data_IF_686025022660
#
_entry.id   IF_686025022660
#
_cell.length_a   1.000
_cell.length_b   1.000
_cell.length_c   1.000
_cell.angle_alpha   90.00
_cell.angle_beta   90.00
_cell.angle_gamma   90.00
#
_symmetry.space_group_name_H-M   'P 1'
#
loop_
_entity.id
_entity.type
_entity.pdbx_description
1 polymer ?
#
# COMPACT_ATOMS: atom_id res chain seq x y z
N UNK A 1 31.97 -0.08 -16.29
CA UNK A 1 31.63 1.35 -15.60
C UNK A 1 31.85 1.47 -13.90
N UNK A 2 31.26 0.63 -14.07
CA UNK A 2 31.19 0.35 -12.06
C UNK A 2 32.08 -0.21 -11.85
N UNK A 3 33.20 -0.64 -12.25
CA UNK A 3 34.56 -1.07 -11.85
C UNK A 3 35.55 0.05 -11.96
N UNK A 4 35.38 1.08 -12.42
CA UNK A 4 35.97 1.74 -12.65
C UNK A 4 36.08 2.64 -11.90
N UNK A 5 34.60 3.31 -11.15
CA UNK A 5 34.40 4.13 -10.29
C UNK A 5 34.59 3.60 -8.93
N UNK A 6 34.41 2.19 -8.84
CA UNK A 6 35.13 1.77 -7.18
C UNK A 6 36.46 1.65 -7.16
N UNK A 7 37.31 1.76 -8.31
CA UNK A 7 38.67 1.55 -8.25
C UNK A 7 38.90 3.50 -7.94
N UNK A 8 38.52 4.23 -8.43
CA UNK A 8 38.81 6.08 -7.64
C UNK A 8 38.19 5.77 -6.50
N UNK A 9 37.17 5.31 -5.78
CA UNK A 9 37.27 5.53 -4.61
C UNK A 9 38.25 4.91 -3.59
N UNK A 10 38.70 3.56 -3.99
CA UNK A 10 39.80 2.98 -3.24
C UNK A 10 41.47 3.47 -3.43
N UNK A 11 41.51 4.81 -3.95
CA UNK A 11 42.59 5.47 -4.02
C UNK A 11 42.40 6.33 -3.20
N UNK A 12 41.91 7.00 -2.17
CA UNK A 12 41.65 7.82 -1.30
C UNK A 12 41.70 8.87 -2.14
N UNK A 13 41.45 9.00 -3.02
CA UNK A 13 41.38 10.89 -4.04
C UNK A 13 40.80 11.57 -2.64
N UNK A 14 40.95 12.64 -2.89
CA UNK A 14 40.24 14.17 -1.77
C UNK A 14 39.60 14.53 -2.68
N UNK A 15 38.07 14.12 -2.64
CA UNK A 15 37.30 14.98 -3.62
C UNK A 15 36.83 16.19 -2.83
N UNK A 16 37.81 17.55 -3.22
CA UNK A 16 37.12 18.46 -3.25
C UNK A 16 36.05 19.32 -3.83
N UNK A 17 34.96 19.52 -2.83
CA UNK A 17 33.20 19.55 -3.28
C UNK A 17 32.28 20.04 -2.79
N UNK A 18 31.20 20.77 -3.03
CA UNK A 18 30.39 20.91 -1.78
C UNK A 18 29.14 19.60 -2.40
N UNK A 19 28.62 19.30 -1.40
CA UNK A 19 27.57 18.45 -1.45
C UNK A 19 26.98 18.22 -2.29
N UNK A 20 26.35 19.23 -3.13
CA UNK A 20 25.63 19.75 -4.49
C UNK A 20 26.39 18.23 -5.48
N UNK A 21 27.78 19.23 -5.85
CA UNK A 21 28.64 18.76 -6.64
C UNK A 21 28.99 17.24 -6.44
N UNK A 22 29.03 16.69 -5.15
CA UNK A 22 28.93 14.97 -4.94
C UNK A 22 27.32 14.44 -5.40
N UNK A 23 26.64 14.95 -5.36
CA UNK A 23 25.39 14.28 -5.87
C UNK A 23 25.50 14.30 -7.09
N UNK A 24 25.62 15.61 -7.80
CA UNK A 24 25.36 16.17 -9.03
C UNK A 24 25.97 14.81 -9.71
N UNK A 25 27.10 14.47 -9.31
CA UNK A 25 28.19 13.20 -9.94
C UNK A 25 27.99 11.88 -9.36
N UNK A 26 26.81 11.71 -8.71
CA UNK A 26 26.80 10.28 -8.40
C UNK A 26 25.45 10.16 -8.77
N UNK A 27 24.59 11.04 -9.14
CA UNK A 27 22.98 10.93 -9.46
C UNK A 27 22.93 9.96 -10.93
N UNK A 28 24.37 10.33 -12.12
CA UNK A 28 24.36 9.36 -13.23
C UNK A 28 24.36 8.11 -12.58
N UNK A 29 25.82 7.57 -11.76
CA UNK A 29 26.19 6.60 -11.31
C UNK A 29 25.21 5.63 -10.78
N UNK A 30 23.71 6.37 -10.22
CA UNK A 30 22.73 5.96 -9.94
C UNK A 30 21.28 5.32 -10.65
N UNK A 31 21.84 5.50 -11.81
CA UNK A 31 21.05 4.98 -12.87
C UNK A 31 20.95 3.34 -13.02
N UNK A 32 20.23 3.10 -11.65
CA UNK A 32 19.81 1.79 -11.50
C UNK A 32 18.71 1.70 -12.95
N UNK A 33 19.10 0.99 -13.73
CA UNK A 33 18.10 0.54 -15.09
C UNK A 33 16.70 0.38 -14.60
N UNK A 34 15.82 1.06 -14.79
CA UNK A 34 14.68 1.06 -14.11
C UNK A 34 13.65 -0.10 -15.02
N UNK A 35 13.89 -1.56 -13.65
CA UNK A 35 13.14 -2.41 -13.62
C UNK A 35 11.72 -2.23 -14.33
N UNK A 36 11.57 -3.19 -15.56
CA UNK A 36 9.95 -3.22 -15.98
C UNK A 36 9.15 -3.01 -14.76
N UNK A 37 8.50 -2.22 -14.77
CA UNK A 37 7.21 -2.38 -13.88
C UNK A 37 6.45 -3.02 -14.38
N UNK A 38 6.49 -4.27 -13.88
CA UNK A 38 5.19 -5.31 -14.45
C UNK A 38 4.11 -4.29 -13.45
N UNK A 39 3.00 -4.09 -14.63
CA UNK A 39 1.61 -4.10 -13.99
C UNK A 39 1.21 -5.29 -14.05
N UNK A 40 1.19 -5.63 -12.67
CA UNK A 40 -0.04 -6.62 -12.35
C UNK A 40 -1.49 -6.18 -13.04
N UNK A 41 -2.00 -6.72 -13.95
CA UNK A 41 -3.41 -5.98 -14.14
C UNK A 41 -4.26 -7.41 -13.75
N UNK A 42 -5.03 -7.01 -12.93
CA UNK A 42 -6.02 -8.36 -12.07
C UNK A 42 -7.12 -8.33 -13.06
N UNK A 43 -7.66 -9.36 -13.32
CA UNK A 43 -9.20 -8.98 -13.88
C UNK A 43 -10.08 -8.10 -13.35
N UNK A 44 -11.14 -8.19 -14.20
CA UNK A 44 -12.52 -7.45 -13.48
C UNK A 44 -13.09 -8.45 -12.36
N UNK A 45 -13.57 -8.11 -11.23
CA UNK A 45 -13.56 -8.57 -10.79
C UNK A 45 -13.21 -9.09 -9.66
N UNK A 46 -12.30 -9.66 -9.65
CA UNK A 46 -10.90 -10.41 -8.91
C UNK A 46 -10.17 -9.61 -7.77
N UNK A 47 -9.86 -8.34 -7.44
CA UNK A 47 -9.24 -7.79 -6.52
C UNK A 47 -9.96 -6.22 -6.16
N UNK A 48 -9.91 -6.18 -4.62
CA UNK A 48 -10.07 -4.60 -4.47
C UNK A 48 -8.48 -4.74 -3.22
N UNK A 49 -8.31 -3.56 -3.10
CA UNK A 49 -7.52 -3.53 -2.02
C UNK A 49 -8.18 -2.01 -1.26
N UNK A 50 -7.70 -2.44 0.04
CA UNK A 50 -8.29 -1.68 1.23
C UNK A 50 -7.32 -1.44 2.38
N UNK A 51 -7.23 0.09 2.56
CA UNK A 51 -6.03 0.39 3.60
C UNK A 51 -6.51 1.77 4.35
N UNK A 52 -6.16 1.93 5.67
CA UNK A 52 -5.77 3.23 6.14
C UNK A 52 -4.84 4.35 5.67
N UNK A 53 -4.63 5.52 5.80
CA UNK A 53 -4.15 6.38 6.13
C UNK A 53 -4.52 7.21 6.27
N UNK A 54 -3.20 7.97 7.05
CA UNK A 54 -3.33 9.22 8.49
C UNK A 54 -3.42 10.53 7.83
N UNK A 55 -4.18 11.34 7.72
CA UNK A 55 -4.30 12.27 6.89
C UNK A 55 -3.43 13.52 7.52
N UNK A 56 -4.45 13.47 8.96
CA UNK A 56 -3.94 14.70 10.39
C UNK A 56 -3.27 13.78 11.36
N UNK A 57 -2.60 13.85 11.94
CA UNK A 57 -2.11 13.37 13.27
C UNK A 57 -2.43 14.30 14.42
N UNK A 58 -2.53 14.41 15.63
CA UNK A 58 -2.53 14.90 16.83
C UNK A 58 -3.82 15.09 17.90
N UNK A 59 -4.42 16.03 18.25
CA UNK A 59 -5.65 15.81 19.52
C UNK A 59 -6.27 15.37 18.69
N UNK A 60 -6.54 15.80 17.32
CA UNK A 60 -7.91 15.47 16.53
C UNK A 60 -7.07 14.50 15.29
N UNK A 61 -7.32 13.68 15.15
CA UNK A 61 -6.56 12.77 14.20
C UNK A 61 -7.85 12.66 12.93
N UNK A 62 -7.31 12.93 11.89
CA UNK A 62 -8.04 12.41 10.89
C UNK A 62 -7.83 11.47 9.69
N UNK A 63 -7.92 10.59 9.50
CA UNK A 63 -7.58 8.94 8.72
C UNK A 63 -8.29 9.31 7.48
N UNK A 64 -8.10 8.36 6.70
CA UNK A 64 -9.13 7.82 5.28
C UNK A 64 -9.01 6.41 4.86
N UNK A 65 -10.01 6.02 4.74
CA UNK A 65 -10.24 4.69 4.36
C UNK A 65 -10.24 4.80 2.94
N UNK A 66 -9.48 4.42 2.45
CA UNK A 66 -9.42 3.93 0.50
C UNK A 66 -9.57 2.29 0.43
N UNK A 67 -10.45 2.59 -0.58
CA UNK A 67 -10.71 1.10 -1.03
C UNK A 67 -10.65 1.06 -2.52
N UNK A 68 -9.94 0.52 -3.36
CA UNK A 68 -9.49 0.41 -4.61
C UNK A 68 -9.48 -0.59 -5.64
N UNK A 69 -10.47 -1.11 -6.49
CA UNK A 69 -10.70 -1.88 -7.18
C UNK A 69 -9.41 -1.86 -8.11
N UNK A 70 -8.89 -3.39 -8.23
CA UNK A 70 -7.72 -3.96 -9.05
C UNK A 70 -7.53 -3.78 -10.78
N UNK A 71 -8.99 -3.91 -10.97
CA UNK A 71 -9.15 -3.40 -12.82
C UNK A 71 -9.13 -1.82 -13.37
N UNK A 72 -10.42 -1.62 -12.65
CA UNK A 72 -10.90 -0.24 -13.10
C UNK A 72 -10.25 0.94 -12.37
N UNK A 73 -9.27 0.58 -11.15
CA UNK A 73 -8.60 1.77 -10.40
C UNK A 73 -10.04 2.89 -9.99
N UNK A 74 -11.06 2.38 -9.80
CA UNK A 74 -12.07 2.81 -8.76
C UNK A 74 -11.95 2.94 -7.94
N UNK A 75 -11.93 4.18 -6.88
CA UNK A 75 -11.48 4.59 -5.94
C UNK A 75 -12.73 4.85 -4.33
N UNK A 76 -12.74 4.25 -3.38
CA UNK A 76 -13.71 4.91 -2.60
C UNK A 76 -13.28 5.49 -1.33
N UNK A 77 -13.43 6.78 -1.05
CA UNK A 77 -12.55 7.57 0.18
C UNK A 77 -13.92 7.69 1.00
N UNK A 78 -13.19 7.31 2.37
CA UNK A 78 -14.45 7.91 3.50
C UNK A 78 -13.44 8.07 4.63
N UNK A 79 -13.66 9.65 5.19
CA UNK A 79 -12.93 10.18 6.50
C UNK A 79 -13.04 9.64 7.89
N UNK A 80 -12.58 9.14 8.47
CA UNK A 80 -12.85 8.57 10.04
C UNK A 80 -12.15 9.11 11.24
N UNK A 81 -11.99 9.02 12.18
CA UNK A 81 -11.50 9.89 13.41
C UNK A 81 -10.96 8.05 13.98
N UNK A 82 -11.19 6.52 13.40
CA UNK A 82 -10.61 5.51 14.71
C UNK A 82 -10.37 4.49 13.18
N UNK A 83 -9.43 3.69 13.40
CA UNK A 83 -9.25 3.01 12.64
C UNK A 83 -9.19 1.21 13.07
N UNK A 84 -10.22 1.14 13.91
CA UNK A 84 -10.23 0.28 14.60
C UNK A 84 -11.62 -0.67 13.87
N UNK A 85 -11.65 -2.19 14.16
CA UNK A 85 -12.47 -3.41 13.55
C UNK A 85 -13.82 -2.64 12.96
N UNK A 86 -14.68 -2.03 13.72
CA UNK A 86 -15.48 -1.75 13.41
C UNK A 86 -15.93 -0.66 12.52
N UNK A 87 -14.91 0.53 12.94
CA UNK A 87 -14.58 1.27 11.49
C UNK A 87 -14.40 0.56 10.45
N UNK A 88 -13.67 -0.26 10.34
CA UNK A 88 -12.93 -1.21 9.10
C UNK A 88 -14.12 -1.55 8.28
N UNK A 89 -15.00 -2.46 9.10
CA UNK A 89 -16.22 -3.11 8.50
C UNK A 89 -17.33 -2.30 8.32
N UNK A 90 -17.52 -1.16 9.01
CA UNK A 90 -18.45 0.17 8.29
C UNK A 90 -18.14 0.31 6.83
N UNK A 91 -16.69 0.91 7.00
CA UNK A 91 -16.04 0.97 5.72
C UNK A 91 -16.13 0.30 4.31
N UNK A 92 -16.12 -0.93 4.90
CA UNK A 92 -16.11 -1.95 4.15
C UNK A 92 -17.41 -2.03 3.45
N UNK A 93 -18.46 -1.96 3.88
CA UNK A 93 -19.96 -2.24 3.65
C UNK A 93 -19.86 -1.25 2.67
N UNK A 94 -19.64 0.49 3.03
CA UNK A 94 -19.96 1.25 2.73
C UNK A 94 -19.43 0.98 0.80
N UNK A 95 -18.01 0.44 0.65
CA UNK A 95 -17.59 0.93 -0.23
C UNK A 95 -17.96 -0.34 -1.47
N UNK A 96 -18.27 -1.23 -1.03
CA UNK A 96 -18.87 -2.47 -1.84
C UNK A 96 -20.34 -2.03 -2.26
N UNK A 97 -21.04 -1.26 -1.19
CA UNK A 97 -22.63 -1.04 -1.91
C UNK A 97 -22.32 0.09 -3.34
N UNK A 98 -21.12 1.02 -2.68
CA UNK A 98 -20.60 2.46 -4.02
C UNK A 98 -20.23 1.52 -5.09
N UNK A 99 -19.43 0.72 -4.86
CA UNK A 99 -18.83 0.18 -6.18
C UNK A 99 -19.98 -1.27 -7.11
N UNK A 100 -21.08 -1.37 -6.03
CA UNK A 100 -22.33 -2.16 -6.85
C UNK A 100 -21.86 -3.54 -7.15
N UNK A 101 -20.80 -3.74 -6.26
CA UNK A 101 -20.22 -5.36 -6.60
C UNK A 101 -19.42 -5.69 -5.83
N UNK A 102 -19.06 -7.28 -5.51
CA UNK A 102 -18.42 -7.80 -4.57
C UNK A 102 -16.69 -8.44 -5.47
N UNK A 103 -15.41 -7.92 -4.89
CA UNK A 103 -14.59 -8.45 -5.88
C UNK A 103 -14.32 -10.02 -5.06
N UNK A 104 -13.47 -11.04 -5.47
CA UNK A 104 -13.65 -12.36 -5.12
C UNK A 104 -12.66 -12.24 -4.04
N UNK A 105 -11.64 -11.39 -3.98
CA UNK A 105 -10.66 -10.85 -2.83
C UNK A 105 -10.47 -9.55 -2.34
N UNK A 106 -10.62 -9.27 -1.45
CA UNK A 106 -10.45 -8.29 -0.45
C UNK A 106 -9.03 -8.63 0.05
N UNK A 107 -7.62 -7.75 -0.65
CA UNK A 107 -6.33 -7.44 -0.12
C UNK A 107 -5.84 -6.23 1.23
N UNK A 108 -5.55 -6.67 2.22
CA UNK A 108 -5.32 -5.72 3.17
C UNK A 108 -3.99 -5.79 3.44
N UNK A 109 -3.30 -4.40 4.21
CA UNK A 109 -2.24 -4.70 4.80
C UNK A 109 -1.94 -5.21 6.59
N UNK A 110 -0.99 -5.59 6.52
CA UNK A 110 -0.97 -6.55 8.13
C UNK A 110 -1.22 -5.38 8.96
N UNK A 111 -2.01 -4.80 9.37
CA UNK A 111 -2.89 -4.40 10.24
C UNK A 111 -3.33 -5.02 11.68
N UNK A 112 -2.62 -4.64 12.65
CA UNK A 112 -3.15 -5.49 14.14
C UNK A 112 -5.06 -5.15 14.42
N UNK A 113 -5.40 -4.60 13.81
CA UNK A 113 -7.07 -4.58 13.67
C UNK A 113 -7.53 -5.62 12.97
N UNK A 114 -6.94 -5.76 12.06
CA UNK A 114 -7.63 -7.03 10.81
C UNK A 114 -6.81 -8.43 10.95
N UNK A 115 -5.75 -8.38 11.60
CA UNK A 115 -4.86 -9.47 11.76
C UNK A 115 -4.66 -10.29 12.91
N UNK A 116 -5.19 -10.99 13.94
CA UNK A 116 -5.09 -11.47 15.03
C UNK A 116 -3.51 -11.69 15.30
N UNK A 117 -3.55 -13.18 14.33
CA UNK A 117 -2.28 -13.63 14.44
C UNK A 117 -1.72 -14.06 12.85
N UNK A 118 -0.74 -14.20 12.63
CA UNK A 118 0.25 -14.18 11.10
C UNK A 118 0.22 -15.69 11.08
N UNK A 119 -0.76 -16.43 10.12
CA UNK A 119 0.10 -17.94 9.61
C UNK A 119 -0.22 -18.89 11.45
N UNK A 120 -1.09 -18.73 12.07
CA UNK A 120 -1.51 -19.52 13.06
C UNK A 120 -1.88 -20.99 12.96
N UNK A 121 -1.41 -20.84 11.70
CA UNK A 121 -2.44 -23.01 11.34
C UNK A 121 -1.80 -23.11 10.07
N UNK A 122 -0.69 -22.70 9.83
CA UNK A 122 0.03 -22.82 8.78
C UNK A 122 0.29 -21.95 7.68
N UNK A 123 1.70 -22.02 7.12
CA UNK A 123 1.65 -21.21 5.89
C UNK A 123 0.26 -20.48 4.98
N UNK A 124 0.10 -18.75 4.93
CA UNK A 124 -0.75 -18.39 4.47
C UNK A 124 -2.41 -18.79 5.44
N UNK A 125 -2.38 -19.13 6.24
CA UNK A 125 -3.86 -19.34 7.22
C UNK A 125 -3.40 -18.36 8.46
N UNK A 126 -4.24 -17.11 7.91
CA UNK A 126 -4.23 -15.93 9.07
C UNK A 126 -4.85 -16.28 10.01
N UNK A 127 -4.86 -15.82 11.26
CA UNK A 127 -6.32 -15.80 12.47
C UNK A 127 -6.37 -13.99 12.05
N UNK A 128 -7.77 -13.98 11.78
CA UNK A 128 -8.55 -13.01 11.50
C UNK A 128 -9.23 -12.57 12.66
N UNK A 129 -9.66 -11.21 12.68
CA UNK A 129 -10.55 -10.52 13.90
C UNK A 129 -11.79 -11.10 13.24
N UNK A 130 -12.59 -11.31 14.11
CA UNK A 130 -13.94 -11.86 13.79
C UNK A 130 -15.27 -11.32 12.88
N UNK A 131 -14.83 -9.82 13.69
CA UNK A 131 -15.46 -8.93 13.13
C UNK A 131 -15.74 -8.71 11.36
N UNK A 132 -14.19 -8.95 11.17
CA UNK A 132 -14.21 -9.02 9.42
C UNK A 132 -14.45 -10.05 8.53
N UNK A 133 -14.45 -11.36 8.93
CA UNK A 133 -14.79 -12.47 8.52
C UNK A 133 -15.87 -12.63 8.40
N UNK A 134 -17.03 -12.45 9.49
CA UNK A 134 -18.73 -12.05 9.37
C UNK A 134 -18.71 -10.97 8.49
N UNK A 135 -18.09 -9.90 8.42
CA UNK A 135 -18.09 -8.87 6.97
C UNK A 135 -17.78 -9.93 5.50
N UNK A 136 -17.02 -10.87 5.24
CA UNK A 136 -16.45 -11.53 4.82
C UNK A 136 -17.41 -12.53 4.20
N UNK A 137 -18.07 -13.29 4.98
CA UNK A 137 -19.12 -13.98 5.11
C UNK A 137 -20.49 -13.85 3.94
N UNK A 138 -20.78 -12.02 4.82
CA UNK A 138 -21.51 -11.85 4.24
C UNK A 138 -22.06 -11.00 3.09
N UNK A 139 -20.76 -10.84 2.31
CA UNK A 139 -20.91 -10.29 1.09
C UNK A 139 -20.24 -11.54 0.33
N UNK A 140 -19.47 -12.33 1.00
CA UNK A 140 -18.78 -13.32 -0.12
C UNK A 140 -17.65 -13.46 -0.84
N UNK A 141 -16.80 -12.55 -0.07
CA UNK A 141 -15.68 -12.17 -0.52
C UNK A 141 -14.44 -12.69 0.30
N UNK A 142 -13.13 -13.45 -0.18
CA UNK A 142 -12.15 -14.09 0.57
C UNK A 142 -11.06 -12.74 1.14
N UNK A 143 -10.75 -12.49 2.78
CA UNK A 143 -9.54 -11.85 2.72
C UNK A 143 -8.19 -12.42 2.29
N UNK A 144 -7.71 -11.13 2.09
CA UNK A 144 -6.08 -11.61 1.82
C UNK A 144 -5.23 -10.85 2.42
N UNK A 145 -3.98 -11.09 2.60
CA UNK A 145 -2.71 -10.17 3.30
C UNK A 145 -1.62 -9.89 2.28
N UNK A 146 -1.43 -8.64 1.95
CA UNK A 146 -0.27 -8.47 1.72
C UNK A 146 0.85 -9.23 1.56
N UNK A 147 1.81 -9.55 1.01
CA UNK A 147 3.00 -10.39 1.55
C UNK A 147 3.65 -9.34 1.90
N UNK A 148 4.87 -9.33 2.50
CA UNK A 148 5.92 -8.76 3.81
C UNK A 148 6.86 -8.41 1.89
N UNK A 149 7.60 -7.23 1.60
CA UNK A 149 8.66 -7.18 0.72
C UNK A 149 7.92 -7.17 -0.32
N UNK A 150 6.92 -7.40 -0.64
CA UNK A 150 6.24 -6.98 -1.92
C UNK A 150 5.70 -6.01 -2.47
N UNK A 151 6.54 -4.77 -2.09
CA UNK A 151 6.08 -3.33 -2.43
C UNK A 151 5.63 -3.32 -3.93
N UNK A 152 5.58 -4.04 -4.94
CA UNK A 152 4.92 -4.12 -6.27
C UNK A 152 3.66 -4.09 -6.14
N UNK A 153 2.65 -4.49 -5.12
CA UNK A 153 1.43 -4.80 -4.89
C UNK A 153 0.50 -4.09 -4.33
N UNK A 154 1.06 -2.60 -3.42
CA UNK A 154 0.96 -2.09 -3.11
C UNK A 154 0.72 -0.71 -3.23
N UNK A 155 0.99 -0.70 -4.70
CA UNK A 155 2.09 0.25 -5.48
C UNK A 155 0.57 1.40 -6.01
N UNK A 156 -0.51 0.79 -6.11
CA UNK A 156 -2.47 1.15 -6.25
C UNK A 156 -2.60 2.01 -5.31
N UNK A 157 -2.85 1.60 -4.52
CA UNK A 157 -3.58 2.40 -3.12
C UNK A 157 -2.36 3.59 -2.41
N UNK A 158 -1.08 3.30 -2.86
CA UNK A 158 -0.38 4.34 -2.75
C UNK A 158 -0.25 5.76 -3.27
N UNK A 159 -0.19 5.38 -4.55
CA UNK A 159 -0.50 6.71 -5.78
C UNK A 159 -1.52 7.26 -5.29
N UNK A 160 -2.99 6.73 -5.37
CA UNK A 160 -4.24 7.25 -4.55
C UNK A 160 -3.76 8.57 -3.15
N UNK A 161 -3.43 7.68 -2.12
CA UNK A 161 -3.26 8.10 -1.05
C UNK A 161 -2.21 9.61 -1.16
N UNK A 162 -1.34 9.38 -2.12
CA UNK A 162 -0.24 9.98 -2.73
C UNK A 162 -1.36 11.07 -2.94
N UNK A 163 -1.56 11.24 -4.02
CA UNK A 163 -2.97 12.07 -4.61
C UNK A 163 -3.67 12.98 -3.77
N UNK A 164 -4.39 11.93 -2.77
CA UNK A 164 -5.26 12.23 -1.92
C UNK A 164 -4.80 13.53 -0.86
N UNK A 165 -3.74 13.31 -0.32
CA UNK A 165 -2.92 14.02 0.59
C UNK A 165 -2.05 15.45 0.01
N UNK A 166 -1.86 15.17 -1.24
CA UNK A 166 -1.01 16.20 -2.01
C UNK A 166 -1.92 17.37 -2.70
N UNK A 167 -3.00 16.51 -3.45
CA UNK A 167 -3.82 17.36 -4.57
C UNK A 167 -5.76 17.38 -4.10
N UNK A 168 -5.80 16.60 -2.74
CA UNK A 168 -7.48 16.66 -3.03
C UNK A 168 -7.54 17.94 -1.76
N UNK A 169 -6.41 17.35 -0.55
CA UNK A 169 -6.42 18.05 0.92
C UNK A 169 -5.69 19.51 1.52
N UNK A 170 -5.22 20.15 0.09
CA UNK A 170 -4.70 21.41 0.11
C UNK A 170 -5.57 22.47 0.70
#
# INVERSE_FOLDING_TARGET
RSEEAGRALAFGLPVCGGLTQVKMFINPLKRVEAEPVVRFETPPGAQMQADFTVIRRGREPLLAFVATLGYSRASFVRFTTAEDAETLCACLREALLCFGGVPQHVLFDNAKTIVIERDAHGDGQHRWHAKLLAVAEEFGFQPRLCRPYRAKTKGKVERFNGYLKGSFLV
#
